data_IF_991156449939
#
_entry.id   IF_991156449939
#
_cell.length_a   1.000
_cell.length_b   1.000
_cell.length_c   1.000
_cell.angle_alpha   90.00
_cell.angle_beta   90.00
_cell.angle_gamma   90.00
#
_symmetry.space_group_name_H-M   'P 1'
#
loop_
_entity.id
_entity.type
_entity.pdbx_description
1 polymer ?
#
# COMPACT_ATOMS: atom_id res chain seq x y z
N UNK A 1 45.52 18.05 16.43
CA UNK A 1 44.10 17.14 16.60
C UNK A 1 43.48 17.81 15.08
N UNK A 2 42.85 17.24 14.49
CA UNK A 2 42.14 17.09 13.45
C UNK A 2 40.43 17.39 13.74
N UNK A 3 39.71 18.87 14.10
CA UNK A 3 38.16 18.76 14.06
C UNK A 3 37.50 18.47 12.77
N UNK A 4 37.42 16.97 12.53
CA UNK A 4 36.27 16.75 11.25
C UNK A 4 35.13 17.31 12.16
N UNK A 5 33.78 18.45 10.79
CA UNK A 5 32.93 18.96 10.95
C UNK A 5 31.71 17.29 11.03
N UNK A 6 31.32 16.70 12.13
CA UNK A 6 29.91 15.82 12.30
C UNK A 6 28.84 16.94 11.22
N UNK A 7 28.49 16.59 9.83
CA UNK A 7 27.51 16.88 9.36
C UNK A 7 26.23 15.94 9.84
N UNK A 8 25.11 16.28 10.09
CA UNK A 8 24.49 15.40 10.81
C UNK A 8 23.74 14.33 9.74
N UNK A 9 23.75 13.09 10.30
CA UNK A 9 23.40 11.93 9.40
C UNK A 9 21.84 12.42 8.62
N UNK A 10 21.84 12.26 7.40
CA UNK A 10 20.66 12.69 6.45
C UNK A 10 19.44 11.49 6.89
N UNK A 11 18.16 12.01 6.84
CA UNK A 11 17.24 11.30 7.21
C UNK A 11 16.48 11.31 6.16
N UNK A 12 15.44 10.51 5.95
CA UNK A 12 14.80 9.78 4.64
C UNK A 12 13.57 9.31 5.06
N UNK A 13 12.53 9.97 5.15
CA UNK A 13 11.21 9.12 5.20
C UNK A 13 10.80 8.17 4.10
N UNK A 14 10.31 6.73 4.50
CA UNK A 14 9.72 5.91 3.56
C UNK A 14 8.33 5.82 3.50
N UNK A 15 7.29 5.76 2.73
CA UNK A 15 6.51 5.11 2.61
C UNK A 15 5.83 4.11 2.34
N UNK A 16 5.26 3.30 3.11
CA UNK A 16 4.72 2.05 3.24
C UNK A 16 4.20 1.30 1.76
N UNK A 17 3.03 1.98 1.62
CA UNK A 17 1.85 1.16 0.34
C UNK A 17 2.39 2.26 -0.85
N UNK A 18 2.10 0.80 -1.60
CA UNK A 18 3.01 0.87 -3.00
C UNK A 18 4.63 1.22 -2.99
N UNK A 19 4.97 1.67 -2.36
CA UNK A 19 6.53 1.87 -1.75
C UNK A 19 7.23 0.66 -1.46
N UNK A 20 6.72 0.03 -0.47
CA UNK A 20 7.37 -1.10 0.43
C UNK A 20 6.63 -2.22 0.24
N UNK A 21 5.23 -1.92 0.20
CA UNK A 21 4.17 -3.11 0.15
C UNK A 21 3.01 -3.25 -1.32
N UNK A 22 2.94 -4.08 -1.66
CA UNK A 22 1.87 -4.47 -3.13
C UNK A 22 0.88 -4.02 -2.49
N UNK A 23 0.22 -3.19 -2.08
CA UNK A 23 -0.91 -3.35 -0.94
C UNK A 23 -2.69 -3.20 -2.13
N UNK A 24 -2.23 -2.76 -2.88
CA UNK A 24 -3.54 -2.28 -4.27
C UNK A 24 -3.37 -3.94 -5.26
N UNK A 25 -2.26 -4.72 -5.24
CA UNK A 25 -2.67 -6.05 -5.83
C UNK A 25 -3.65 -6.74 -4.39
N UNK A 26 -3.44 -6.86 -3.58
CA UNK A 26 -3.58 -7.67 -2.24
C UNK A 26 -5.19 -7.16 -2.34
N UNK A 27 -5.40 -5.64 -2.22
CA UNK A 27 -6.54 -5.39 -1.93
C UNK A 27 -7.09 -5.39 -2.99
N UNK A 28 -7.08 -5.69 -4.45
CA UNK A 28 -7.64 -6.17 -5.45
C UNK A 28 -7.95 -7.83 -5.51
N UNK A 29 -7.09 -8.30 -5.19
CA UNK A 29 -7.43 -9.99 -4.81
C UNK A 29 -8.59 -9.92 -3.53
N UNK A 30 -8.75 -9.42 -2.86
CA UNK A 30 -9.71 -9.20 -1.55
C UNK A 30 -11.10 -8.72 -2.29
N UNK A 31 -10.97 -7.80 -2.93
CA UNK A 31 -12.13 -7.06 -3.29
C UNK A 31 -13.18 -8.23 -4.11
N UNK A 32 -11.95 -8.62 -5.15
CA UNK A 32 -12.26 -9.57 -6.27
C UNK A 32 -13.28 -10.84 -5.65
N UNK A 33 -12.35 -11.31 -5.00
CA UNK A 33 -12.70 -12.67 -4.01
C UNK A 33 -14.63 -12.21 -3.28
N UNK A 34 -14.63 -10.72 -2.82
CA UNK A 34 -15.42 -10.97 -1.84
C UNK A 34 -16.46 -10.29 -2.36
N UNK A 35 -16.70 -9.44 -3.39
CA UNK A 35 -17.95 -8.62 -4.30
C UNK A 35 -17.98 -9.04 -5.91
N UNK A 36 -17.14 -10.37 -6.29
CA UNK A 36 -17.39 -10.44 -7.16
C UNK A 36 -17.03 -9.56 -8.74
N UNK A 37 -16.09 -8.93 -8.19
CA UNK A 37 -15.11 -7.67 -9.07
C UNK A 37 -13.97 -8.53 -10.14
N UNK A 38 -13.29 -7.89 -10.81
CA UNK A 38 -12.32 -7.97 -11.86
C UNK A 38 -11.27 -6.60 -11.76
N UNK A 39 -11.11 -6.45 -10.54
CA UNK A 39 -10.02 -5.16 -10.52
C UNK A 39 -8.61 -5.75 -10.42
N UNK A 40 -7.44 -5.10 -11.32
CA UNK A 40 -5.94 -4.92 -11.56
C UNK A 40 -5.50 -3.72 -10.94
N UNK A 41 -4.31 -3.84 -10.68
CA UNK A 41 -3.49 -2.49 -10.40
C UNK A 41 -3.91 -1.68 -11.16
N UNK A 42 -4.01 -2.01 -12.62
CA UNK A 42 -4.47 -0.62 -13.07
C UNK A 42 -5.70 0.09 -12.78
N UNK A 43 -6.51 -0.34 -12.21
CA UNK A 43 -7.98 0.19 -11.60
C UNK A 43 -7.49 1.27 -10.87
N UNK A 44 -6.71 1.33 -10.19
CA UNK A 44 -6.45 2.56 -8.58
C UNK A 44 -5.43 3.54 -9.71
N UNK A 45 -6.30 3.92 -9.99
CA UNK A 45 -5.85 5.64 -10.93
C UNK A 45 -5.99 6.40 -10.20
N UNK A 46 -6.25 6.38 -8.47
CA UNK A 46 -6.85 7.91 -7.41
C UNK A 46 -6.91 7.02 -5.94
N UNK A 47 -6.35 8.31 -5.14
CA UNK A 47 -6.23 7.44 -3.63
C UNK A 47 -7.74 7.67 -3.27
N UNK A 48 -8.73 8.25 -4.11
CA UNK A 48 -10.03 8.24 -3.49
C UNK A 48 -10.54 6.98 -4.35
N UNK A 49 -10.82 6.00 -3.77
CA UNK A 49 -11.01 4.84 -3.64
C UNK A 49 -13.19 4.82 -4.12
N UNK A 50 -13.67 5.85 -4.12
CA UNK A 50 -14.92 5.69 -4.41
C UNK A 50 -15.05 6.08 -5.87
N UNK A 51 -13.91 6.45 -6.79
CA UNK A 51 -13.78 6.38 -8.17
C UNK A 51 -12.90 5.03 -8.22
N UNK A 52 -12.91 4.42 -8.00
CA UNK A 52 -12.53 2.38 -8.11
C UNK A 52 -13.56 1.42 -7.63
N UNK A 53 -14.52 1.88 -6.60
CA UNK A 53 -15.38 1.00 -5.88
C UNK A 53 -16.86 1.20 -6.56
N UNK A 54 -16.98 2.55 -6.82
CA UNK A 54 -18.40 3.22 -6.81
C UNK A 54 -18.23 3.29 -5.40
N UNK A 55 -19.88 3.67 -4.93
CA UNK A 55 -20.46 4.15 -3.63
C UNK A 55 -19.86 5.24 -2.81
N UNK A 56 -20.16 5.20 -1.92
CA UNK A 56 -19.62 6.38 -0.54
C UNK A 56 -18.34 6.29 0.05
N UNK A 57 -18.12 7.36 0.57
CA UNK A 57 -16.42 7.22 1.68
C UNK A 57 -17.26 6.48 2.86
N UNK A 58 -17.78 6.36 3.44
CA UNK A 58 -18.04 5.36 4.38
C UNK A 58 -17.77 4.05 3.99
N UNK A 59 -18.57 3.72 2.81
CA UNK A 59 -18.47 2.63 2.19
C UNK A 59 -17.11 1.58 1.91
N UNK A 60 -16.37 2.79 1.29
CA UNK A 60 -15.05 2.47 0.88
C UNK A 60 -14.30 2.59 2.38
N UNK A 61 -14.05 3.42 3.50
CA UNK A 61 -13.81 2.95 4.67
C UNK A 61 -13.93 1.81 5.19
N UNK A 62 -15.11 1.26 5.17
CA UNK A 62 -15.61 -0.11 5.40
C UNK A 62 -14.98 -1.06 4.88
N UNK A 63 -15.37 -1.32 3.57
CA UNK A 63 -14.35 -1.62 2.96
C UNK A 63 -12.68 -2.03 3.33
N UNK A 64 -12.11 -1.12 3.18
CA UNK A 64 -10.85 -1.21 4.08
C UNK A 64 -10.75 -1.86 5.18
N UNK A 65 -11.59 -1.66 6.34
CA UNK A 65 -11.45 -2.29 7.37
C UNK A 65 -11.34 -3.53 7.33
N UNK A 66 -12.70 -4.26 6.45
CA UNK A 66 -12.68 -5.30 6.46
C UNK A 66 -11.37 -6.05 5.66
N UNK A 67 -10.71 -5.41 4.60
CA UNK A 67 -9.43 -5.92 3.98
C UNK A 67 -8.40 -6.06 4.95
N UNK A 68 -7.83 -4.82 6.06
CA UNK A 68 -7.03 -4.81 7.30
C UNK A 68 -7.14 -6.42 8.32
N UNK A 69 -8.96 -6.81 8.51
CA UNK A 69 -9.27 -7.67 9.44
C UNK A 69 -9.47 -8.83 8.93
N UNK A 70 -8.60 -8.75 7.61
CA UNK A 70 -8.77 -10.45 6.42
C UNK A 70 -6.89 -10.38 6.26
N UNK A 71 -7.19 -12.43 5.79
CA UNK A 71 -5.86 -12.87 5.55
C UNK A 71 -5.12 -12.22 4.49
N UNK A 72 -5.66 -11.62 3.49
CA UNK A 72 -5.61 -10.89 2.52
C UNK A 72 -4.20 -9.46 3.05
N UNK A 73 -4.56 -9.02 3.88
CA UNK A 73 -3.39 -7.84 3.99
C UNK A 73 -2.22 -8.01 5.22
N UNK A 74 -2.61 -9.48 5.75
CA UNK A 74 -1.02 -10.25 6.23
C UNK A 74 -0.74 -10.93 4.95
N UNK A 75 -0.89 -11.09 3.94
CA UNK A 75 -0.11 -11.70 2.68
C UNK A 75 0.52 -10.72 1.75
N UNK A 76 0.27 -9.78 2.07
CA UNK A 76 1.06 -8.03 1.31
C UNK A 76 2.02 -8.35 0.86
N UNK A 77 2.35 -8.45 -0.46
CA UNK A 77 3.99 -8.62 -0.63
C UNK A 77 4.80 -7.45 -0.90
N UNK A 78 6.29 -7.46 -0.66
CA UNK A 78 7.02 -6.54 -0.79
C UNK A 78 7.00 -6.13 -2.24
N UNK A 79 7.57 -4.69 -2.65
CA UNK A 79 7.57 -3.95 -3.64
C UNK A 79 8.84 -4.54 -4.13
N UNK A 80 9.10 -5.19 -5.69
CA UNK A 80 10.26 -5.93 -6.03
C UNK A 80 11.46 -4.64 -5.34
N UNK A 81 12.63 -5.35 -4.98
CA UNK A 81 13.31 -4.32 -4.79
C UNK A 81 13.56 -3.59 -3.90
N UNK A 82 12.59 -3.43 -3.00
CA UNK A 82 12.23 -2.70 -1.60
C UNK A 82 13.03 -2.88 -0.64
N UNK A 83 13.27 -4.30 -0.27
CA UNK A 83 13.66 -4.63 0.96
C UNK A 83 15.36 -4.47 0.85
N UNK A 84 16.01 -4.92 -0.66
CA UNK A 84 17.31 -4.63 -0.62
C UNK A 84 17.41 -3.14 -0.98
N UNK A 85 17.01 -1.97 -0.95
CA UNK A 85 17.14 -1.08 -1.19
C UNK A 85 17.47 -0.45 0.70
N UNK A 86 16.67 -1.25 1.17
CA UNK A 86 16.68 -0.20 2.68
C UNK A 86 17.55 -0.56 3.72
N UNK A 87 18.03 -1.82 3.08
CA UNK A 87 19.62 -2.96 4.06
C UNK A 87 20.40 -1.88 4.14
#
# INVERSE_FOLDING_TARGET
MRHQPTFPRKVIAVDLDEVLARTSVAIAEFHNDTYGTSLTVNDFTSYDFTKVWGGTREESIGKWRLFFDSPYFHKVEPVEGSLETLK
#
